data_IF_696236812943
#
_entry.id   IF_696236812943
#
_cell.length_a   1.000
_cell.length_b   1.000
_cell.length_c   1.000
_cell.angle_alpha   90.00
_cell.angle_beta   90.00
_cell.angle_gamma   90.00
#
_symmetry.space_group_name_H-M   'P 1'
#
loop_
_entity.id
_entity.type
_entity.pdbx_description
1 polymer ?
#
# COMPACT_ATOMS: atom_id res chain seq x y z
N UNK A 1 47.16 -26.28 -4.02
CA UNK A 1 46.65 -27.10 -2.93
C UNK A 1 46.71 -26.70 -1.56
N UNK A 2 45.64 -25.99 -0.56
CA UNK A 2 45.66 -26.18 0.46
C UNK A 2 44.21 -26.62 1.28
N UNK A 3 44.17 -26.92 2.28
CA UNK A 3 42.97 -27.64 2.75
C UNK A 3 42.01 -26.73 3.35
N UNK A 4 40.71 -27.60 2.76
CA UNK A 4 39.78 -27.49 3.99
C UNK A 4 39.52 -28.11 5.09
N UNK A 5 39.37 -27.10 6.17
CA UNK A 5 38.66 -28.25 7.65
C UNK A 5 37.44 -27.21 7.89
N UNK A 6 36.37 -27.90 8.36
CA UNK A 6 34.66 -27.49 8.60
C UNK A 6 35.16 -27.92 10.57
N UNK A 7 34.95 -26.66 10.94
CA UNK A 7 34.62 -27.50 12.49
C UNK A 7 32.93 -27.06 12.94
N UNK A 8 31.97 -27.94 13.23
CA UNK A 8 30.44 -27.75 13.78
C UNK A 8 30.91 -27.90 15.32
N UNK A 9 30.44 -26.79 16.04
CA UNK A 9 29.93 -26.97 17.43
C UNK A 9 28.49 -27.44 17.36
N UNK A 10 27.77 -28.25 18.32
CA UNK A 10 26.65 -28.32 18.84
C UNK A 10 26.79 -28.02 20.55
N UNK A 11 26.14 -27.47 20.88
CA UNK A 11 25.74 -27.20 22.72
C UNK A 11 24.12 -27.26 22.67
N UNK A 12 24.30 -28.38 23.54
CA UNK A 12 22.98 -28.94 24.15
C UNK A 12 23.20 -28.26 25.59
N UNK A 13 21.85 -27.32 26.09
CA UNK A 13 21.84 -27.36 27.62
C UNK A 13 20.61 -28.16 28.10
N UNK A 14 20.27 -28.86 28.92
CA UNK A 14 19.37 -29.22 29.74
C UNK A 14 18.67 -28.23 31.30
N UNK A 15 17.47 -27.98 31.09
CA UNK A 15 17.07 -27.44 32.36
C UNK A 15 15.73 -28.24 32.82
N UNK A 16 15.92 -28.80 33.56
CA UNK A 16 15.17 -29.27 34.79
C UNK A 16 13.57 -29.23 35.48
N UNK A 17 12.93 -29.24 35.66
CA UNK A 17 11.49 -28.35 36.32
C UNK A 17 10.83 -29.82 36.88
N UNK A 18 10.77 -30.06 37.71
CA UNK A 18 10.08 -30.47 39.17
C UNK A 18 9.17 -29.69 40.15
N UNK A 19 7.47 -29.74 40.14
CA UNK A 19 6.54 -30.06 40.38
C UNK A 19 6.14 -30.25 41.78
N UNK A 20 5.09 -29.91 41.83
CA UNK A 20 3.78 -29.80 42.83
C UNK A 20 2.56 -29.70 42.77
N UNK A 21 1.27 -30.25 43.31
CA UNK A 21 0.16 -29.96 42.62
C UNK A 21 -0.35 -30.12 44.08
N UNK A 22 -0.93 -29.36 45.28
CA UNK A 22 -2.18 -29.81 46.70
C UNK A 22 -3.15 -28.90 46.41
N UNK A 23 -4.78 -29.66 46.18
CA UNK A 23 -6.00 -29.07 45.92
C UNK A 23 -6.49 -28.62 47.84
N UNK A 24 -7.43 -27.74 47.50
CA UNK A 24 -8.36 -27.48 48.82
C UNK A 24 -9.88 -26.46 48.29
N UNK A 25 -10.09 -27.87 48.36
CA UNK A 25 -11.86 -27.65 48.76
C UNK A 25 -12.68 -27.31 50.37
N UNK A 26 -13.35 -26.17 50.30
CA UNK A 26 -15.07 -26.74 50.54
C UNK A 26 -15.52 -25.51 50.60
N UNK A 27 -16.64 -25.08 50.68
CA UNK A 27 -17.47 -24.21 50.89
C UNK A 27 -18.56 -23.15 50.11
N UNK A 28 -19.93 -23.99 50.15
CA UNK A 28 -20.62 -23.09 49.38
C UNK A 28 -21.60 -21.86 50.47
N UNK A 29 -21.97 -21.12 49.72
CA UNK A 29 -23.38 -20.79 50.21
C UNK A 29 -24.18 -19.84 49.05
N UNK A 30 -25.43 -20.01 48.82
CA UNK A 30 -26.53 -20.26 47.63
C UNK A 30 -26.79 -18.57 48.06
N UNK A 31 -27.25 -17.57 46.83
CA UNK A 31 -28.57 -16.79 46.65
C UNK A 31 -28.28 -15.90 45.57
N UNK A 32 -29.14 -16.18 44.42
CA UNK A 32 -29.37 -15.31 43.84
C UNK A 32 -30.07 -15.67 42.22
N UNK A 33 -31.00 -16.01 42.04
CA UNK A 33 -31.43 -16.43 40.50
C UNK A 33 -31.15 -15.15 39.62
N UNK A 34 -30.81 -15.56 38.03
CA UNK A 34 -30.92 -14.78 36.97
C UNK A 34 -31.81 -13.89 36.25
N UNK A 35 -31.23 -13.22 35.50
CA UNK A 35 -31.87 -12.99 34.22
C UNK A 35 -30.68 -12.83 33.07
N UNK A 36 -30.85 -14.06 32.09
CA UNK A 36 -29.88 -14.00 31.02
C UNK A 36 -29.60 -13.31 30.04
N UNK A 37 -28.74 -12.13 30.25
CA UNK A 37 -28.49 -10.72 28.87
C UNK A 37 -27.77 -11.76 28.10
N UNK A 38 -28.22 -11.66 26.85
CA UNK A 38 -27.48 -11.71 25.29
C UNK A 38 -25.67 -12.41 25.16
N UNK A 39 -26.38 -13.08 24.97
CA UNK A 39 -25.10 -13.99 23.45
C UNK A 39 -24.88 -12.65 22.74
N UNK A 40 -23.92 -11.85 22.98
CA UNK A 40 -23.29 -11.18 21.92
C UNK A 40 -22.38 -11.63 21.98
N UNK A 41 -21.63 -12.41 20.94
CA UNK A 41 -20.40 -12.69 20.42
C UNK A 41 -20.36 -11.51 19.67
N UNK A 42 -19.26 -10.68 20.74
CA UNK A 42 -18.43 -9.47 19.90
C UNK A 42 -17.61 -10.31 18.49
N UNK A 43 -18.76 -9.93 17.33
CA UNK A 43 -18.37 -10.27 16.07
C UNK A 43 -18.52 -7.89 16.39
N UNK A 44 -17.57 -7.82 16.17
CA UNK A 44 -17.43 -6.50 15.72
C UNK A 44 -17.72 -6.50 14.12
N UNK A 45 -19.16 -6.44 14.12
CA UNK A 45 -19.52 -5.20 12.73
C UNK A 45 -19.06 -4.02 12.75
N UNK A 46 -18.24 -3.47 12.74
CA UNK A 46 -18.10 -2.63 11.98
C UNK A 46 -18.15 -2.14 10.25
N UNK A 47 -20.10 -1.85 10.84
CA UNK A 47 -20.55 -1.06 9.76
C UNK A 47 -19.57 -0.34 9.30
N UNK A 48 -19.41 -0.24 7.72
CA UNK A 48 -18.35 0.42 7.05
C UNK A 48 -19.01 1.74 6.81
N UNK A 49 -18.37 3.16 7.19
CA UNK A 49 -19.06 4.33 7.11
C UNK A 49 -18.36 4.84 5.88
N UNK A 50 -19.44 5.38 5.21
CA UNK A 50 -19.60 5.93 3.50
C UNK A 50 -18.56 6.66 2.71
N UNK A 51 -17.08 6.62 3.75
CA UNK A 51 -15.91 6.71 2.96
C UNK A 51 -15.43 5.30 2.69
N UNK A 52 -16.02 4.22 2.84
CA UNK A 52 -14.56 2.73 1.66
C UNK A 52 -13.44 2.74 3.12
N UNK A 53 -13.16 3.97 3.93
CA UNK A 53 -12.59 3.42 4.88
C UNK A 53 -12.50 2.68 6.25
N UNK A 54 -12.71 1.13 5.46
CA UNK A 54 -12.69 -0.08 6.45
C UNK A 54 -11.13 -0.75 6.32
N UNK A 55 -10.23 -0.39 7.22
CA UNK A 55 -9.51 -1.08 7.17
C UNK A 55 -9.03 -2.52 7.62
N UNK A 56 -10.15 -3.21 7.12
CA UNK A 56 -10.02 -4.56 6.87
C UNK A 56 -8.69 -4.76 6.42
N UNK A 57 -7.75 -5.16 7.37
CA UNK A 57 -6.58 -5.50 7.30
C UNK A 57 -6.30 -6.10 5.74
N UNK A 58 -6.32 -4.96 4.64
CA UNK A 58 -6.10 -5.39 3.49
C UNK A 58 -4.73 -6.14 3.29
N UNK A 59 -4.77 -7.71 2.54
CA UNK A 59 -3.42 -8.23 2.28
C UNK A 59 -2.60 -7.88 1.71
N UNK A 60 -3.16 -7.00 0.98
CA UNK A 60 -2.12 -6.02 -0.12
C UNK A 60 -1.80 -6.51 -1.29
N UNK A 61 -1.18 -6.27 -2.30
CA UNK A 61 -1.33 -6.91 -3.54
C UNK A 61 0.59 -7.04 -3.84
N UNK A 62 0.77 -7.55 -4.77
CA UNK A 62 2.07 -7.48 -5.63
C UNK A 62 2.05 -6.71 -5.98
N UNK A 63 3.38 -5.64 -5.78
CA UNK A 63 3.60 -4.78 -6.55
C UNK A 63 3.29 -5.13 -8.12
N UNK A 64 3.75 -4.25 -9.16
CA UNK A 64 3.90 -4.61 -10.28
C UNK A 64 4.72 -3.10 -11.21
N UNK A 65 4.05 -2.23 -10.66
CA UNK A 65 4.76 -1.00 -10.58
C UNK A 65 4.95 0.38 -9.69
N UNK A 66 6.00 0.93 -9.77
CA UNK A 66 6.68 2.06 -9.12
C UNK A 66 6.65 2.96 -10.07
N UNK A 67 5.97 4.01 -9.36
CA UNK A 67 6.19 5.50 -9.74
C UNK A 67 6.19 6.51 -8.47
N UNK A 68 7.70 7.24 -8.83
CA UNK A 68 7.78 8.61 -7.97
C UNK A 68 8.08 9.49 -8.67
N UNK A 69 6.76 10.51 -8.95
CA UNK A 69 6.61 11.73 -9.93
C UNK A 69 8.21 12.60 -9.76
N UNK A 70 8.90 12.48 -8.06
CA UNK A 70 9.55 13.63 -7.92
C UNK A 70 11.09 13.20 -7.96
N UNK A 71 11.23 11.82 -8.44
CA UNK A 71 12.35 11.22 -8.82
C UNK A 71 12.53 10.60 -10.26
N UNK A 72 11.26 11.32 -11.03
CA UNK A 72 10.85 10.86 -12.19
C UNK A 72 11.14 9.14 -12.92
N UNK A 73 10.75 8.56 -11.80
CA UNK A 73 10.69 6.94 -11.69
C UNK A 73 9.18 6.01 -12.22
N UNK A 74 9.06 5.71 -13.50
CA UNK A 74 8.30 5.04 -13.81
C UNK A 74 8.63 3.62 -13.87
N UNK A 75 8.79 2.73 -13.41
CA UNK A 75 9.42 1.66 -13.26
C UNK A 75 8.40 0.21 -13.40
N UNK A 76 8.53 -0.46 -14.08
CA UNK A 76 8.48 -2.53 -13.68
C UNK A 76 8.47 -2.85 -12.33
N UNK A 77 8.15 -3.55 -11.43
CA UNK A 77 8.22 -4.25 -10.65
C UNK A 77 8.29 -5.56 -10.67
N UNK A 78 9.92 -6.35 -10.42
CA UNK A 78 10.21 -7.32 -10.80
C UNK A 78 10.29 -8.08 -9.19
N UNK A 79 9.67 -9.76 -9.17
CA UNK A 79 9.15 -10.22 -7.82
C UNK A 79 11.57 -11.07 -7.53
N UNK A 80 11.74 -10.61 -6.54
CA UNK A 80 13.28 -11.40 -6.01
C UNK A 80 12.76 -12.04 -4.76
N UNK A 81 13.96 -12.15 -4.67
CA UNK A 81 14.30 -13.27 -2.81
C UNK A 81 15.24 -12.71 -2.16
N UNK A 82 15.27 -12.54 -0.81
CA UNK A 82 16.62 -12.75 -0.03
C UNK A 82 16.69 -14.38 0.57
N UNK A 83 17.95 -14.44 -0.26
CA UNK A 83 18.49 -16.06 -0.20
C UNK A 83 19.92 -15.61 0.99
N UNK A 84 19.92 -16.63 2.01
CA UNK A 84 21.37 -16.78 3.34
C UNK A 84 21.28 -14.77 3.44
N UNK A 85 20.08 -14.04 4.08
CA UNK A 85 20.29 -12.56 4.52
C UNK A 85 20.83 -11.69 3.46
N UNK A 86 21.26 -12.23 2.04
CA UNK A 86 21.60 -11.05 0.99
C UNK A 86 20.31 -10.77 -0.02
N UNK A 87 19.59 -9.48 0.14
CA UNK A 87 18.88 -9.24 -1.31
C UNK A 87 19.25 -9.39 -2.46
N UNK A 88 18.64 -9.87 -3.18
CA UNK A 88 19.27 -10.59 -4.70
C UNK A 88 18.97 -8.95 -5.43
N UNK A 89 20.21 -8.71 -6.31
CA UNK A 89 20.04 -7.50 -7.01
C UNK A 89 19.12 -7.66 -8.28
N UNK A 90 18.17 -6.42 -8.62
CA UNK A 90 17.26 -6.04 -9.82
C UNK A 90 18.19 -6.55 -10.89
N UNK A 91 17.37 -7.31 -11.50
CA UNK A 91 17.79 -8.04 -13.15
C UNK A 91 18.77 -6.76 -14.09
N UNK A 92 17.84 -5.61 -14.64
CA UNK A 92 18.39 -4.16 -15.22
C UNK A 92 18.32 -3.21 -14.47
N UNK A 93 19.00 -2.22 -15.21
CA UNK A 93 19.00 -1.21 -14.68
C UNK A 93 17.42 -0.03 -14.98
N UNK A 94 16.54 -0.47 -15.55
CA UNK A 94 15.44 -0.08 -15.36
C UNK A 94 14.35 -0.70 -14.57
N UNK A 95 14.18 -1.59 -13.93
CA UNK A 95 13.16 -2.27 -12.73
C UNK A 95 13.78 -1.88 -11.73
N UNK A 96 12.50 -1.80 -10.50
CA UNK A 96 12.62 -2.57 -9.26
C UNK A 96 11.98 -3.60 -9.21
N UNK A 97 13.15 -4.30 -7.79
CA UNK A 97 13.19 -5.30 -7.33
C UNK A 97 12.41 -5.12 -6.02
N UNK A 98 10.91 -5.79 -5.81
CA UNK A 98 10.47 -6.30 -4.75
C UNK A 98 10.96 -7.71 -3.96
N UNK A 99 11.16 -7.50 -2.91
CA UNK A 99 11.20 -9.27 -2.38
C UNK A 99 10.29 -9.78 -1.86
N UNK A 100 10.05 -11.16 -2.07
CA UNK A 100 9.07 -12.09 -1.67
C UNK A 100 8.81 -11.89 0.02
N UNK A 101 9.98 -12.22 0.21
CA UNK A 101 9.98 -12.49 2.55
C UNK A 101 8.97 -10.75 2.73
N UNK A 102 9.12 -9.58 2.04
CA UNK A 102 9.06 -8.49 2.94
C UNK A 102 7.24 -8.15 2.55
N UNK A 103 6.55 -7.34 2.94
CA UNK A 103 5.08 -6.80 2.80
C UNK A 103 5.05 -6.57 1.48
N UNK A 104 3.03 -6.48 1.15
CA UNK A 104 2.70 -6.46 -0.49
C UNK A 104 2.32 -4.77 -0.23
N UNK A 105 1.91 -4.49 -1.22
CA UNK A 105 1.62 -3.02 -1.31
C UNK A 105 0.33 -3.04 -0.41
N UNK A 106 0.31 -1.97 0.05
CA UNK A 106 -0.75 -1.96 1.25
C UNK A 106 -1.02 -2.81 2.34
N UNK A 107 -0.42 -3.90 2.83
CA UNK A 107 -0.47 -4.76 3.67
C UNK A 107 0.45 -3.71 5.09
N UNK A 108 -0.10 -4.36 6.19
CA UNK A 108 0.94 -3.71 7.47
C UNK A 108 2.10 -4.93 7.45
N UNK A 109 3.19 -4.26 7.69
CA UNK A 109 4.72 -4.41 7.52
C UNK A 109 5.21 -3.49 6.65
N UNK A 110 5.96 -4.11 6.38
CA UNK A 110 7.22 -3.43 5.36
C UNK A 110 7.29 -3.69 3.87
N UNK A 111 7.35 -3.09 3.07
CA UNK A 111 7.41 -3.44 1.52
C UNK A 111 8.47 -2.99 1.12
N UNK A 112 9.38 -3.74 0.59
CA UNK A 112 10.62 -3.52 0.36
C UNK A 112 11.36 -3.49 -1.18
N UNK A 113 11.37 -2.62 -1.11
CA UNK A 113 11.77 -2.56 -2.97
C UNK A 113 13.51 -1.67 -3.12
N UNK A 114 13.99 -2.60 -4.25
CA UNK A 114 15.64 -1.69 -4.51
C UNK A 114 15.89 -1.70 -6.07
N UNK A 115 16.46 -1.01 -6.28
CA UNK A 115 16.94 -0.40 -7.69
C UNK A 115 18.36 0.27 -7.89
N UNK A 116 18.59 -0.10 -8.74
CA UNK A 116 20.14 0.66 -9.10
C UNK A 116 20.22 2.15 -9.08
N UNK A 117 21.36 2.90 -8.67
CA UNK A 117 22.11 3.72 -9.00
C UNK A 117 22.42 4.04 -10.58
N UNK A 118 23.25 3.37 -10.70
CA UNK A 118 23.72 3.28 -12.18
C UNK A 118 24.22 2.06 -12.41
N UNK A 119 24.16 1.82 -13.67
CA UNK A 119 24.50 0.56 -14.51
C UNK A 119 25.74 0.43 -15.40
N UNK A 120 26.68 -0.50 -15.31
CA UNK A 120 27.72 -0.26 -16.14
C UNK A 120 27.96 0.06 -17.53
N UNK A 121 26.89 0.11 -18.64
CA UNK A 121 27.33 1.04 -19.94
C UNK A 121 25.76 1.76 -20.08
N UNK A 122 25.42 2.05 -18.65
CA UNK A 122 24.21 2.78 -19.30
C UNK A 122 24.28 4.26 -18.34
N UNK A 123 25.07 4.09 -17.62
CA UNK A 123 25.48 5.57 -16.47
C UNK A 123 23.92 5.35 -15.24
N UNK A 124 23.16 6.33 -15.51
CA UNK A 124 22.44 6.72 -14.16
C UNK A 124 21.25 5.69 -14.48
N UNK A 125 20.57 5.38 -13.78
CA UNK A 125 19.59 3.73 -13.52
C UNK A 125 18.25 4.15 -12.98
N UNK A 126 17.51 3.43 -12.48
CA UNK A 126 16.22 3.93 -12.22
C UNK A 126 16.09 4.56 -10.53
N UNK A 127 17.23 4.23 -9.97
CA UNK A 127 16.98 4.82 -8.32
C UNK A 127 18.04 6.35 -8.65
N UNK A 128 18.52 6.61 -9.55
CA UNK A 128 19.51 7.19 -9.40
C UNK A 128 19.21 8.99 -8.76
N UNK A 129 17.95 9.32 -9.07
CA UNK A 129 16.98 10.86 -8.32
C UNK A 129 16.51 10.36 -7.08
N UNK A 130 16.48 9.35 -6.84
CA UNK A 130 15.18 8.84 -5.16
C UNK A 130 16.20 9.41 -4.23
N UNK A 131 17.59 9.26 -4.24
CA UNK A 131 18.47 9.84 -2.81
C UNK A 131 18.03 11.65 -2.66
N UNK A 132 17.49 12.11 -3.42
CA UNK A 132 17.10 13.46 -3.46
C UNK A 132 15.52 14.14 -2.95
N UNK A 133 14.83 12.62 -2.96
CA UNK A 133 13.81 13.20 -2.50
C UNK A 133 13.26 13.53 -1.05
N UNK A 134 12.56 14.15 -0.56
CA UNK A 134 12.09 14.87 0.68
C UNK A 134 11.54 14.18 1.40
N UNK A 135 10.71 14.22 2.62
CA UNK A 135 9.57 14.16 3.39
C UNK A 135 8.62 14.95 2.88
N UNK A 136 7.53 13.94 2.96
CA UNK A 136 5.98 14.55 2.03
C UNK A 136 6.29 14.13 0.23
N UNK A 137 7.47 13.45 -0.20
CA UNK A 137 7.30 13.19 -1.29
C UNK A 137 6.64 11.75 -1.66
N UNK A 138 5.79 11.78 -2.90
CA UNK A 138 5.19 10.31 -2.94
C UNK A 138 5.40 9.00 -3.71
N UNK A 139 5.25 7.97 -3.26
CA UNK A 139 5.47 6.74 -3.60
C UNK A 139 4.53 5.99 -3.88
N UNK A 140 4.33 5.96 -5.25
CA UNK A 140 2.90 4.85 -6.05
C UNK A 140 3.41 4.01 -6.12
N UNK A 141 2.36 2.84 -5.68
CA UNK A 141 3.01 1.31 -6.16
C UNK A 141 1.62 1.07 -6.52
N UNK A 142 1.76 0.62 -7.70
CA UNK A 142 0.26 -0.35 -8.78
C UNK A 142 0.72 -1.89 -8.22
N UNK A 143 -0.56 -2.29 -7.41
CA UNK A 143 -0.98 -3.59 -7.03
C UNK A 143 -1.02 -4.24 -8.67
N UNK A 144 -1.00 -5.75 -8.46
CA UNK A 144 -1.48 -6.43 -9.44
C UNK A 144 -2.95 -6.60 -9.57
N UNK A 145 -3.81 -6.00 -8.35
CA UNK A 145 -5.25 -5.85 -9.13
C UNK A 145 -5.24 -4.42 -9.74
N UNK A 146 -4.81 -3.97 -9.81
CA UNK A 146 -4.69 -2.24 -10.67
C UNK A 146 -5.25 -1.39 -9.76
N UNK A 147 -5.16 -1.86 -8.79
CA UNK A 147 -5.28 -0.60 -7.65
C UNK A 147 -3.70 0.21 -7.07
N UNK A 148 -3.56 1.64 -6.61
CA UNK A 148 -2.65 2.36 -6.16
C UNK A 148 -2.64 2.53 -4.95
N UNK A 149 -1.28 1.92 -4.63
CA UNK A 149 -1.20 2.38 -3.19
C UNK A 149 0.08 3.23 -3.08
N UNK A 150 -0.88 4.55 -2.35
CA UNK A 150 0.03 5.91 -2.18
C UNK A 150 0.84 6.11 -1.14
N UNK A 151 2.05 6.06 -0.63
CA UNK A 151 2.79 6.52 0.25
C UNK A 151 3.66 7.64 0.50
N UNK A 152 3.76 8.02 1.24
CA UNK A 152 4.56 9.67 1.58
C UNK A 152 5.75 9.26 2.27
N UNK A 153 6.59 9.99 1.93
CA UNK A 153 8.16 9.42 2.37
C UNK A 153 8.04 10.01 4.28
N UNK A 154 8.63 9.79 4.95
CA UNK A 154 8.41 9.94 5.98
C UNK A 154 10.00 10.12 6.69
N UNK A 155 10.83 9.53 6.00
CA UNK A 155 12.64 9.47 6.91
C UNK A 155 13.05 9.24 5.48
N UNK A 156 14.43 9.70 5.51
CA UNK A 156 15.68 9.26 4.56
C UNK A 156 16.43 9.12 5.10
N UNK A 157 17.75 8.28 4.61
CA UNK A 157 18.68 7.67 5.67
C UNK A 157 19.92 7.57 4.51
N UNK A 158 20.75 7.73 4.78
CA UNK A 158 22.19 7.16 4.14
C UNK A 158 23.12 7.01 5.26
N UNK A 159 23.55 5.58 5.21
CA UNK A 159 23.90 4.23 6.11
C UNK A 159 25.24 3.87 5.52
N UNK A 160 26.93 3.89 6.09
CA UNK A 160 28.09 3.15 5.77
C UNK A 160 27.79 1.77 5.76
N UNK A 161 28.06 0.99 4.82
CA UNK A 161 27.46 -0.44 5.02
C UNK A 161 28.64 -1.14 6.06
N UNK A 162 29.66 -0.24 6.01
CA UNK A 162 31.41 -0.84 6.89
C UNK A 162 30.42 -1.03 8.30
N UNK A 163 29.45 -0.34 8.32
CA UNK A 163 28.92 0.04 9.89
C UNK A 163 27.82 -0.57 10.03
N UNK A 164 26.98 -1.28 9.49
CA UNK A 164 26.02 -2.09 9.72
C UNK A 164 25.97 -3.19 10.42
N UNK A 165 25.34 -3.44 11.45
CA UNK A 165 24.99 -4.33 12.07
C UNK A 165 24.08 -4.86 11.91
N UNK A 166 23.33 -6.58 11.93
CA UNK A 166 22.00 -6.99 11.79
C UNK A 166 20.93 -6.46 12.38
N UNK A 167 21.56 -6.15 13.74
CA UNK A 167 20.47 -5.53 14.66
C UNK A 167 19.66 -4.10 13.95
N UNK A 168 20.61 -3.21 13.79
CA UNK A 168 20.27 -1.65 12.86
C UNK A 168 19.95 -2.28 11.22
N UNK A 169 20.20 -3.29 10.93
CA UNK A 169 19.25 -3.22 9.34
C UNK A 169 18.32 -3.67 9.99
N UNK A 170 17.75 -4.83 10.74
CA UNK A 170 16.39 -5.12 11.04
C UNK A 170 15.50 -4.46 12.04
N UNK A 171 16.05 -2.99 11.92
CA UNK A 171 15.28 -1.88 12.43
C UNK A 171 14.09 -1.39 12.32
N UNK A 172 12.79 -1.25 12.95
CA UNK A 172 11.66 -0.41 11.97
C UNK A 172 12.04 0.94 11.32
N UNK A 173 13.18 1.42 11.47
CA UNK A 173 13.83 2.66 10.57
C UNK A 173 14.29 2.28 9.76
N UNK A 174 14.78 1.35 9.87
CA UNK A 174 16.01 0.23 7.77
C UNK A 174 14.89 -0.59 7.32
N UNK A 175 15.03 -1.82 7.48
CA UNK A 175 14.31 -2.94 6.95
C UNK A 175 12.97 -3.76 7.63
N UNK A 176 13.48 -3.59 9.00
CA UNK A 176 12.42 -3.94 10.10
C UNK A 176 11.32 -4.34 9.76
N UNK A 177 9.95 -4.73 10.47
CA UNK A 177 8.48 -4.71 10.23
C UNK A 177 7.52 -3.64 10.99
N UNK A 178 6.95 -3.45 10.28
CA UNK A 178 6.19 -1.97 11.19
C UNK A 178 4.84 -2.58 11.64
N UNK A 179 4.07 -1.41 11.97
CA UNK A 179 2.94 -2.31 12.76
C UNK A 179 1.46 -1.01 11.72
N UNK A 180 2.22 -0.35 10.80
CA UNK A 180 0.99 0.14 9.70
C UNK A 180 1.96 -0.19 8.36
N UNK A 181 1.21 0.15 7.50
CA UNK A 181 1.80 -0.29 6.45
C UNK A 181 3.02 0.54 5.69
N UNK A 182 4.25 0.30 5.69
CA UNK A 182 5.25 1.05 5.07
C UNK A 182 5.74 0.51 3.78
N UNK A 183 6.47 1.47 3.01
CA UNK A 183 7.69 1.17 1.88
C UNK A 183 8.75 1.80 2.45
N UNK A 184 9.85 1.04 2.00
CA UNK A 184 11.40 1.37 1.82
C UNK A 184 12.05 0.73 0.39
N UNK A 185 12.93 1.92 0.13
CA UNK A 185 13.25 1.42 -0.81
C UNK A 185 14.50 1.78 -0.57
N UNK A 186 15.09 0.87 -1.18
CA UNK A 186 17.20 1.09 -1.30
C UNK A 186 17.58 0.82 -2.12
N UNK A 187 18.76 2.18 -2.57
CA UNK A 187 19.74 1.99 -3.26
C UNK A 187 21.07 2.35 -2.73
N UNK A 188 22.21 2.02 -3.80
CA UNK A 188 23.74 2.13 -3.40
C UNK A 188 24.16 4.03 -3.30
N UNK A 189 24.45 4.13 -2.63
CA UNK A 189 25.24 5.76 -2.30
C UNK A 189 26.51 5.42 -1.62
N UNK A 190 27.08 7.27 -1.93
CA UNK A 190 28.18 7.29 -1.29
C UNK A 190 29.33 6.80 -2.66
N UNK A 191 30.62 6.84 -1.85
CA UNK A 191 31.45 6.69 -2.74
C UNK A 191 31.69 5.43 -3.66
N UNK A 192 32.04 5.23 -4.48
CA UNK A 192 31.88 4.00 -5.37
C UNK A 192 34.05 3.48 -4.62
N UNK A 193 34.28 2.43 -4.23
CA UNK A 193 35.53 2.06 -4.08
C UNK A 193 36.14 1.61 -4.65
N UNK A 194 35.45 1.01 -5.67
CA UNK A 194 36.53 0.35 -6.90
C UNK A 194 35.47 -1.16 -7.23
N UNK A 195 35.39 -1.45 -6.40
CA UNK A 195 34.59 -2.92 -6.53
C UNK A 195 33.08 -2.68 -6.14
N UNK A 196 32.45 -1.97 -4.82
CA UNK A 196 31.21 -1.42 -4.19
C UNK A 196 30.95 0.03 -4.09
N UNK A 197 29.54 0.08 -3.90
CA UNK A 197 29.52 1.55 -3.41
C UNK A 197 29.35 1.28 -1.81
N UNK A 198 30.29 2.61 -0.69
CA UNK A 198 30.29 2.54 0.35
C UNK A 198 29.13 2.80 1.32
N UNK A 199 27.89 3.03 0.92
CA UNK A 199 26.76 3.60 1.44
C UNK A 199 25.89 3.08 0.99
N UNK A 200 24.33 3.42 1.25
CA UNK A 200 23.21 2.37 0.79
C UNK A 200 22.12 3.74 1.16
N UNK A 201 21.54 4.52 0.68
CA UNK A 201 20.65 4.80 0.97
C UNK A 201 19.10 3.98 0.78
N UNK A 202 18.60 4.81 2.31
CA UNK A 202 17.06 4.25 2.48
C UNK A 202 15.71 5.19 2.80
N UNK A 203 15.13 4.91 1.98
CA UNK A 203 14.04 5.77 1.87
C UNK A 203 12.42 5.14 2.17
N UNK A 204 11.89 5.80 3.73
CA UNK A 204 11.10 5.42 4.41
C UNK A 204 9.60 6.04 3.61
N UNK A 205 8.92 5.22 3.45
CA UNK A 205 7.44 5.97 3.39
C UNK A 205 6.17 4.99 4.07
N UNK A 206 5.42 5.90 4.38
CA UNK A 206 3.81 5.76 5.08
C UNK A 206 2.58 5.46 3.88
N UNK A 207 2.02 4.63 4.46
CA UNK A 207 0.90 4.46 3.30
C UNK A 207 0.14 5.71 3.73
N UNK A 208 -0.40 6.72 2.73
CA UNK A 208 -1.42 8.04 3.49
C UNK A 208 -2.91 7.19 2.64
N UNK A 209 -2.70 6.85 1.67
CA UNK A 209 -4.36 6.24 1.20
C UNK A 209 -3.83 4.93 -0.04
N UNK A 210 -4.75 4.53 0.00
CA UNK A 210 -5.34 3.48 -1.54
C UNK A 210 -6.38 3.74 -2.36
N UNK A 211 -5.92 3.86 -3.70
CA UNK A 211 -7.31 4.37 -4.67
C UNK A 211 -7.33 2.85 -5.40
N UNK A 212 -8.91 2.71 -5.54
CA UNK A 212 -8.82 1.33 -6.45
C UNK A 212 -8.83 1.34 -7.74
N UNK A 213 -8.73 0.27 -7.85
CA UNK A 213 -8.38 -0.50 -9.55
C UNK A 213 -9.11 0.47 -10.42
N UNK A 214 -8.70 1.90 -11.07
CA UNK A 214 -9.67 2.67 -12.25
C UNK A 214 -10.56 1.49 -12.64
N UNK A 215 -11.72 1.83 -12.87
CA UNK A 215 -12.91 0.79 -13.16
C UNK A 215 -12.56 -0.07 -14.58
N UNK A 216 -11.65 0.05 -14.98
CA UNK A 216 -12.24 -0.86 -16.37
C UNK A 216 -13.34 -1.81 -16.16
N UNK A 217 -14.48 -1.01 -16.81
CA UNK A 217 -15.70 -1.65 -16.45
C UNK A 217 -15.29 -3.64 -17.25
N UNK A 218 -15.72 -4.04 -16.55
CA UNK A 218 -16.20 -5.27 -16.76
C UNK A 218 -17.21 -5.79 -17.10
N UNK A 219 -17.07 -5.98 -18.38
CA UNK A 219 -18.60 -6.10 -18.68
C UNK A 219 -18.19 -8.00 -18.72
N UNK A 220 -19.28 -8.32 -17.91
CA UNK A 220 -19.61 -9.81 -17.62
C UNK A 220 -20.68 -9.97 -18.61
N UNK A 221 -20.18 -10.57 -19.68
CA UNK A 221 -21.45 -10.55 -20.68
C UNK A 221 -22.77 -11.15 -20.03
N UNK A 222 -23.74 -10.18 -20.74
CA UNK A 222 -25.13 -10.47 -21.20
C UNK A 222 -25.62 -10.35 -22.44
N UNK A 223 -24.82 -12.12 -23.62
CA UNK A 223 -25.29 -12.46 -24.61
C UNK A 223 -26.75 -12.57 -25.15
N UNK A 224 -27.79 -11.88 -25.67
CA UNK A 224 -28.85 -11.85 -26.22
C UNK A 224 -30.28 -11.31 -26.11
N UNK A 225 -30.28 -10.12 -26.74
CA UNK A 225 -31.30 -9.29 -27.22
C UNK A 225 -30.66 -7.72 -28.13
N UNK A 226 -30.66 -7.38 -29.08
CA UNK A 226 -30.64 -6.74 -30.32
C UNK A 226 -31.62 -6.14 -30.51
N UNK A 227 -31.58 -4.57 -30.56
CA UNK A 227 -31.27 -3.27 -30.60
C UNK A 227 -32.23 -2.11 -29.94
N UNK A 228 -31.69 -1.23 -29.68
CA UNK A 228 -32.23 0.60 -29.13
C UNK A 228 -30.98 1.15 -28.81
N UNK A 229 -30.54 1.60 -29.57
CA UNK A 229 -30.47 3.53 -30.10
C UNK A 229 -29.95 4.40 -29.02
N UNK A 230 -29.05 5.21 -29.27
CA UNK A 230 -28.52 6.33 -29.29
C UNK A 230 -28.36 6.57 -27.56
N UNK A 231 -27.19 7.06 -27.19
CA UNK A 231 -27.08 8.31 -26.81
C UNK A 231 -26.09 8.34 -25.36
N UNK A 232 -24.88 8.53 -25.26
CA UNK A 232 -23.88 9.36 -24.23
C UNK A 232 -24.74 9.83 -22.94
N UNK A 233 -24.57 9.10 -22.01
CA UNK A 233 -24.55 9.72 -20.42
C UNK A 233 -24.07 9.01 -19.70
N UNK A 234 -22.79 8.82 -19.40
CA UNK A 234 -21.67 8.06 -18.68
C UNK A 234 -22.56 9.01 -17.19
N UNK A 235 -23.08 9.11 -17.10
CA UNK A 235 -23.65 9.84 -15.50
C UNK A 235 -24.20 9.02 -14.64
N UNK A 236 -23.42 8.41 -13.60
CA UNK A 236 -23.61 7.98 -12.38
C UNK A 236 -24.69 8.47 -11.99
N UNK A 237 -25.53 7.41 -11.13
CA UNK A 237 -26.80 7.92 -10.44
C UNK A 237 -26.07 8.57 -8.81
N UNK A 238 -26.72 9.88 -8.67
CA UNK A 238 -25.63 10.11 -7.08
C UNK A 238 -27.18 9.98 -6.88
N UNK A 239 -27.52 9.64 -4.96
CA UNK A 239 -28.63 9.44 -4.50
C UNK A 239 -28.68 10.46 -3.57
N UNK A 240 -29.73 11.18 -3.27
CA UNK A 240 -30.09 12.35 -2.01
C UNK A 240 -29.68 12.09 -0.92
N UNK A 241 -28.98 13.10 -0.36
CA UNK A 241 -28.02 12.84 0.80
C UNK A 241 -26.35 12.33 0.32
N UNK A 242 -26.32 12.22 -0.67
CA UNK A 242 -24.77 11.77 -1.52
C UNK A 242 -23.99 13.43 -1.05
N UNK A 243 -22.47 12.59 -0.94
CA UNK A 243 -21.74 13.83 -0.78
C UNK A 243 -20.72 13.50 -2.03
N UNK A 244 -20.66 14.56 -3.36
CA UNK A 244 -19.85 14.85 -3.88
C UNK A 244 -18.49 15.50 -4.41
N UNK A 245 -17.24 15.09 -4.37
CA UNK A 245 -16.54 15.90 -4.83
C UNK A 245 -15.70 16.55 -6.46
N UNK A 246 -16.03 17.59 -6.96
CA UNK A 246 -15.29 17.58 -8.00
C UNK A 246 -14.06 17.28 -8.64
N UNK A 247 -13.90 16.13 -9.17
CA UNK A 247 -12.31 16.14 -9.46
C UNK A 247 -11.75 16.21 -10.63
N UNK A 248 -12.40 16.94 -11.81
CA UNK A 248 -11.83 17.46 -12.44
C UNK A 248 -11.56 19.12 -12.75
N UNK A 249 -12.04 19.84 -13.87
CA UNK A 249 -11.85 21.21 -14.16
C UNK A 249 -12.99 21.98 -13.83
N UNK A 250 -14.10 21.60 -13.13
CA UNK A 250 -14.54 22.17 -13.22
C UNK A 250 -16.21 21.69 -13.31
N UNK A 251 -17.29 22.21 -12.44
CA UNK A 251 -18.78 21.44 -13.17
C UNK A 251 -19.83 22.70 -13.52
N UNK A 252 -19.79 23.12 -14.58
CA UNK A 252 -21.43 23.40 -14.96
C UNK A 252 -22.83 23.43 -14.08
N UNK A 253 -23.20 24.47 -13.71
CA UNK A 253 -24.45 24.64 -12.76
C UNK A 253 -25.66 25.24 -13.41
N UNK A 254 -26.32 24.75 -13.82
CA UNK A 254 -27.64 25.21 -14.79
C UNK A 254 -28.99 25.62 -13.95
N UNK A 255 -29.82 26.71 -14.64
CA UNK A 255 -31.10 26.16 -13.73
C UNK A 255 -31.88 24.85 -14.40
N UNK A 256 -31.81 24.33 -15.09
CA UNK A 256 -32.49 23.38 -15.79
C UNK A 256 -31.85 22.64 -16.35
N UNK A 257 -32.58 21.22 -16.03
CA UNK A 257 -31.58 19.91 -16.97
C UNK A 257 -31.71 20.21 -18.39
N UNK A 258 -32.03 21.06 -19.07
CA UNK A 258 -32.04 20.91 -20.62
C UNK A 258 -30.56 21.02 -21.12
N UNK A 259 -29.79 21.01 -22.29
CA UNK A 259 -28.49 21.30 -22.58
C UNK A 259 -28.72 22.36 -22.93
N UNK A 260 -29.69 23.24 -23.57
CA UNK A 260 -29.60 24.07 -23.86
C UNK A 260 -29.67 25.91 -22.75
N UNK A 261 -29.91 25.10 -21.53
CA UNK A 261 -30.18 26.17 -20.44
C UNK A 261 -28.75 26.98 -20.46
N UNK A 262 -28.79 28.15 -19.39
CA UNK A 262 -27.45 28.85 -19.27
C UNK A 262 -26.75 28.14 -18.07
N UNK A 263 -25.83 28.50 -18.01
CA UNK A 263 -24.63 28.35 -17.13
C UNK A 263 -25.05 29.52 -15.68
N UNK A 264 -25.37 28.62 -14.90
CA UNK A 264 -25.33 29.61 -14.01
C UNK A 264 -23.96 30.19 -12.67
N UNK A 265 -23.61 29.15 -12.76
CA UNK A 265 -22.41 28.94 -12.13
C UNK A 265 -21.17 27.79 -12.32
N UNK A 266 -20.04 28.08 -11.93
CA UNK A 266 -19.22 26.78 -12.27
C UNK A 266 -18.64 26.50 -11.02
N UNK A 267 -18.93 25.29 -10.66
CA UNK A 267 -17.91 24.80 -9.61
C UNK A 267 -16.59 24.26 -9.12
N UNK A 268 -15.55 25.07 -8.77
CA UNK A 268 -14.13 24.62 -9.14
C UNK A 268 -13.60 23.06 -8.53
N UNK A 269 -12.52 22.66 -9.61
CA UNK A 269 -12.24 21.63 -8.90
C UNK A 269 -12.05 21.57 -7.35
N UNK A 270 -12.13 20.07 -6.42
CA UNK A 270 -12.18 20.13 -5.17
C UNK A 270 -13.43 20.60 -4.38
N UNK A 271 -14.38 21.44 -5.02
CA UNK A 271 -15.33 21.89 -4.01
C UNK A 271 -16.48 20.43 -4.10
N UNK A 272 -17.00 20.77 -2.75
CA UNK A 272 -17.61 19.27 -1.86
C UNK A 272 -18.91 19.84 -1.91
N UNK A 273 -19.76 19.48 -2.67
CA UNK A 273 -21.27 19.24 -2.59
C UNK A 273 -22.22 18.30 -1.74
N UNK A 274 -23.27 18.35 -1.38
CA UNK A 274 -23.99 17.64 -1.08
C UNK A 274 -25.67 17.93 -2.01
N UNK A 275 -26.18 16.67 -2.30
CA UNK A 275 -26.52 16.37 -2.61
C UNK A 275 -28.55 16.89 -2.35
N UNK A 276 -29.04 17.34 -2.55
CA UNK A 276 -30.35 17.64 -1.07
C UNK A 276 -31.59 17.09 -2.04
N UNK A 277 -31.61 16.01 -3.25
CA UNK A 277 -32.49 16.13 -4.01
C UNK A 277 -32.51 14.85 -4.60
N UNK A 278 -33.22 13.86 -4.97
CA UNK A 278 -32.76 12.34 -5.92
C UNK A 278 -32.78 13.57 -7.61
N UNK A 279 -32.23 12.10 -7.72
CA UNK A 279 -32.23 12.00 -9.74
C UNK A 279 -33.37 12.71 -10.13
N UNK A 280 -33.72 13.40 -11.12
CA UNK A 280 -34.54 13.37 -11.87
C UNK A 280 -34.22 13.33 -13.46
N UNK A 281 -34.97 12.28 -13.64
CA UNK A 281 -35.15 12.31 -15.56
C UNK A 281 -35.54 13.58 -16.18
N UNK A 282 -34.34 13.92 -16.28
CA UNK A 282 -34.71 15.34 -17.45
C UNK A 282 -35.72 14.85 -18.79
N UNK A 283 -36.81 14.93 -18.49
CA UNK A 283 -37.44 14.88 -19.83
C UNK A 283 -37.46 15.67 -20.94
N UNK A 284 -36.56 15.45 -22.04
CA UNK A 284 -36.59 16.18 -23.30
C UNK A 284 -36.67 15.18 -24.17
N UNK A 285 -37.61 14.82 -24.49
CA UNK A 285 -37.98 14.67 -26.24
C UNK A 285 -39.37 15.13 -26.47
N UNK A 286 -38.95 16.82 -26.84
CA UNK A 286 -39.73 17.29 -27.88
C UNK A 286 -39.21 17.95 -28.70
#
# INVERSE_FOLDING_TARGET
MAQITRRRLLSTMAGLGAGLVVAGRTGANSGGELPQWGQTSGTTDLQAGPLGLNPALDPGQIPVVVRIPDAGVDAEVEQQQIVDGQMLDPSGPWVVAWYEQSARAGAIGNCIGSGHVDYWDVGPAVFYEVAGLQEGAQIEVVGGDGATYVYEVENIQRVEVANLTSEQLNSPEMVGPTDYAAITLITCGGDFNGQEYTQRDIIRGRLAFAQGAGGAGTEAGQTEGEPAADEDTAGGTLAEGGQATISDDGVNVRDDASTDAEVVTVLAAGTAVTITGGSQEGNDFV
#
